data_IF_469396529182
#
_entry.id   IF_469396529182
#
_cell.length_a   1.000
_cell.length_b   1.000
_cell.length_c   1.000
_cell.angle_alpha   90.00
_cell.angle_beta   90.00
_cell.angle_gamma   90.00
#
_symmetry.space_group_name_H-M   'P 1'
#
loop_
_entity.id
_entity.type
_entity.pdbx_description
1 polymer ?
#
# COMPACT_ATOMS: atom_id res chain seq x y z
N UNK A 1 -10.90 -11.80 -25.94
CA UNK A 1 -12.08 -11.92 -26.66
C UNK A 1 -11.87 -11.78 -28.42
N UNK A 2 -12.27 -12.93 -28.94
CA UNK A 2 -12.00 -12.33 -30.87
C UNK A 2 -12.96 -11.35 -31.20
N UNK A 3 -14.42 -11.58 -30.56
CA UNK A 3 -15.30 -10.96 -30.61
C UNK A 3 -15.69 -9.67 -30.76
N UNK A 4 -15.23 -9.47 -29.39
CA UNK A 4 -14.95 -7.91 -28.34
C UNK A 4 -13.91 -7.13 -28.90
N UNK A 5 -12.69 -8.05 -29.62
CA UNK A 5 -11.57 -7.42 -29.57
C UNK A 5 -10.78 -7.19 -27.92
N UNK A 6 -11.52 -7.41 -26.83
CA UNK A 6 -10.73 -7.21 -25.42
C UNK A 6 -10.26 -8.40 -25.31
N UNK A 7 -8.75 -7.57 -24.10
CA UNK A 7 -7.80 -8.77 -24.24
C UNK A 7 -7.76 -8.68 -22.86
N UNK A 8 -7.76 -9.66 -22.32
CA UNK A 8 -7.48 -9.80 -20.97
C UNK A 8 -6.18 -10.62 -20.53
N UNK A 9 -5.55 -10.21 -19.01
CA UNK A 9 -4.91 -11.13 -18.64
C UNK A 9 -5.06 -11.40 -16.66
N UNK A 10 -5.02 -12.49 -16.56
CA UNK A 10 -5.31 -12.89 -15.22
C UNK A 10 -4.31 -13.52 -14.88
N UNK A 11 -3.59 -12.99 -13.94
CA UNK A 11 -2.36 -13.87 -13.47
C UNK A 11 -2.36 -13.17 -11.16
N UNK A 12 -3.25 -14.44 -11.02
CA UNK A 12 -3.64 -14.09 -9.54
C UNK A 12 -2.31 -14.24 -8.78
N UNK A 13 -1.03 -15.13 -8.97
CA UNK A 13 -0.03 -15.16 -8.55
C UNK A 13 1.35 -13.56 -8.35
N UNK A 14 0.59 -13.01 -9.36
CA UNK A 14 1.18 -11.25 -9.56
C UNK A 14 0.32 -10.57 -9.19
N UNK A 15 -0.95 -11.10 -8.96
CA UNK A 15 -2.20 -9.86 -8.59
C UNK A 15 -2.22 -8.68 -10.20
N UNK A 16 -1.85 -9.53 -11.19
CA UNK A 16 -1.89 -8.70 -12.24
C UNK A 16 -3.94 -8.97 -13.01
N UNK A 17 -4.61 -8.12 -12.94
CA UNK A 17 -5.78 -7.88 -13.80
C UNK A 17 -5.97 -7.12 -15.16
N UNK A 18 -5.87 -7.49 -15.96
CA UNK A 18 -5.52 -6.35 -16.96
C UNK A 18 -6.62 -6.79 -18.15
N UNK A 19 -7.93 -5.90 -18.17
CA UNK A 19 -8.66 -5.95 -19.16
C UNK A 19 -8.40 -4.67 -20.39
N UNK A 20 -8.23 -4.65 -21.68
CA UNK A 20 -7.92 -3.64 -22.61
C UNK A 20 -8.33 -3.87 -23.57
N UNK A 21 -8.82 -2.99 -24.54
CA UNK A 21 -8.77 -3.12 -26.43
C UNK A 21 -7.05 -3.32 -26.83
N UNK A 22 -6.07 -2.53 -25.51
CA UNK A 22 -4.53 -2.80 -26.24
C UNK A 22 -4.09 -3.79 -26.15
N UNK A 23 -4.01 -4.65 -26.65
CA UNK A 23 -3.11 -6.26 -26.48
C UNK A 23 -1.77 -5.85 -25.41
N UNK A 24 -0.85 -4.92 -26.10
CA UNK A 24 0.38 -4.33 -25.93
C UNK A 24 0.43 -3.78 -24.19
N UNK A 25 -0.74 -3.00 -23.85
CA UNK A 25 -0.86 -2.86 -22.72
C UNK A 25 -0.69 -3.83 -21.82
N UNK A 26 -1.48 -4.51 -22.14
CA UNK A 26 -1.80 -5.95 -21.37
C UNK A 26 -0.56 -6.65 -21.12
N UNK A 27 0.26 -6.73 -22.16
CA UNK A 27 1.33 -7.33 -22.22
C UNK A 27 2.86 -6.62 -21.16
N UNK A 28 2.42 -4.92 -21.42
CA UNK A 28 3.61 -4.40 -20.85
C UNK A 28 3.32 -4.76 -19.12
N UNK A 29 1.64 -3.95 -19.18
CA UNK A 29 1.42 -4.65 -17.54
C UNK A 29 1.80 -5.62 -16.79
N UNK A 30 1.70 -6.72 -17.73
CA UNK A 30 2.18 -8.20 -16.88
C UNK A 30 3.97 -8.40 -17.10
N UNK A 31 4.61 -7.58 -17.87
CA UNK A 31 6.15 -7.53 -17.82
C UNK A 31 6.94 -6.62 -16.34
N UNK A 32 5.71 -5.31 -16.35
CA UNK A 32 6.41 -4.97 -15.27
C UNK A 32 6.43 -4.86 -14.18
N UNK A 33 4.83 -5.90 -13.62
CA UNK A 33 4.54 -6.99 -12.69
C UNK A 33 5.59 -7.56 -12.43
N UNK A 34 5.58 -8.70 -12.93
CA UNK A 34 6.83 -9.58 -13.33
C UNK A 34 8.14 -9.03 -12.93
N UNK A 35 8.74 -8.24 -13.61
CA UNK A 35 10.09 -6.95 -12.95
C UNK A 35 9.96 -6.76 -11.49
N UNK A 36 8.53 -6.38 -11.54
CA UNK A 36 8.80 -5.58 -10.13
C UNK A 36 8.67 -6.50 -9.04
N UNK A 37 8.23 -7.33 -9.10
CA UNK A 37 8.29 -8.67 -8.13
C UNK A 37 9.62 -9.49 -8.29
N UNK A 38 10.16 -9.63 -9.04
CA UNK A 38 11.55 -10.23 -9.29
C UNK A 38 12.36 -9.66 -8.38
N UNK A 39 12.32 -7.89 -8.74
CA UNK A 39 13.51 -6.89 -8.27
C UNK A 39 13.24 -6.77 -7.10
N UNK A 40 11.67 -6.78 -6.17
CA UNK A 40 11.34 -7.01 -4.66
C UNK A 40 11.93 -8.41 -3.84
N UNK A 41 12.14 -9.31 -4.40
CA UNK A 41 12.88 -10.61 -4.13
C UNK A 41 14.09 -10.02 -2.81
N UNK A 42 14.72 -8.33 -3.23
CA UNK A 42 15.78 -8.32 -2.70
C UNK A 42 15.54 -7.75 -1.12
N UNK A 43 13.95 -7.23 -1.34
CA UNK A 43 13.65 -6.46 0.01
C UNK A 43 13.40 -7.59 1.21
N UNK A 44 14.10 -8.42 1.57
CA UNK A 44 13.67 -9.21 2.52
C UNK A 44 13.11 -8.90 4.09
N UNK A 45 11.57 -9.05 4.40
CA UNK A 45 11.23 -8.84 5.89
C UNK A 45 11.20 -10.27 6.56
N UNK A 46 12.38 -9.57 7.64
CA UNK A 46 12.62 -10.22 8.82
C UNK A 46 11.14 -10.33 10.01
N UNK A 47 10.37 -10.87 10.31
CA UNK A 47 9.94 -10.90 11.64
C UNK A 47 10.55 -11.19 12.67
N UNK A 48 10.79 -10.13 13.89
CA UNK A 48 11.30 -10.31 15.32
C UNK A 48 10.19 -10.56 16.45
N UNK A 49 10.60 -11.20 17.52
CA UNK A 49 9.42 -10.81 18.70
C UNK A 49 9.48 -9.79 18.92
N UNK A 50 8.24 -8.99 19.45
CA UNK A 50 7.72 -7.72 19.98
C UNK A 50 6.29 -8.08 20.05
N UNK A 51 6.00 -6.65 20.56
CA UNK A 51 4.11 -6.01 20.78
C UNK A 51 4.00 -5.19 19.83
N UNK A 52 2.63 -5.71 19.31
CA UNK A 52 2.06 -4.83 18.35
C UNK A 52 2.25 -3.47 18.81
N UNK A 53 2.03 -2.09 18.64
CA UNK A 53 1.23 -0.86 19.16
C UNK A 53 -0.11 -0.98 19.48
N UNK A 54 -1.20 -0.99 20.09
CA UNK A 54 -2.44 -0.96 20.32
C UNK A 54 -2.83 0.38 19.66
N UNK A 55 -3.82 0.06 18.44
CA UNK A 55 -4.47 1.35 17.82
C UNK A 55 -4.44 2.46 18.69
N UNK A 56 -5.61 2.07 19.60
CA UNK A 56 -5.38 3.90 20.16
C UNK A 56 -4.22 3.97 21.74
N UNK A 57 -2.95 3.80 21.51
CA UNK A 57 -2.05 4.28 22.15
C UNK A 57 -2.16 5.78 21.78
N UNK A 58 -1.07 6.81 23.05
CA UNK A 58 -1.14 8.15 22.32
C UNK A 58 0.15 8.14 21.84
N UNK A 59 0.95 6.92 21.28
CA UNK A 59 1.81 7.33 20.53
C UNK A 59 1.16 7.28 19.10
N UNK A 60 0.06 6.59 18.48
CA UNK A 60 -1.09 6.86 17.34
C UNK A 60 -0.85 8.34 17.39
N UNK A 61 -0.73 8.92 15.84
CA UNK A 61 -1.06 10.23 15.90
C UNK A 61 -2.77 10.41 15.95
N UNK A 62 -3.36 11.12 16.80
CA UNK A 62 -5.01 11.49 16.68
C UNK A 62 -5.42 11.72 15.45
N UNK A 63 -4.35 12.33 14.38
CA UNK A 63 -5.12 12.66 13.01
C UNK A 63 -4.78 11.99 12.72
N UNK A 64 -4.32 10.73 12.67
CA UNK A 64 -4.33 9.17 11.69
C UNK A 64 -5.44 8.23 11.86
N UNK A 65 -5.76 8.84 13.66
CA UNK A 65 -6.69 7.87 14.16
C UNK A 65 -8.06 8.39 14.17
N UNK A 66 -8.14 9.68 13.45
CA UNK A 66 -9.72 10.22 12.92
C UNK A 66 -9.52 9.74 11.63
N UNK A 67 -8.63 9.92 10.50
CA UNK A 67 -8.81 9.50 9.04
C UNK A 67 -9.35 8.34 8.89
N UNK A 68 -8.51 7.07 9.75
CA UNK A 68 -8.97 6.20 10.05
C UNK A 68 -10.12 5.21 9.70
N UNK A 69 -11.15 5.67 11.14
CA UNK A 69 -11.97 6.00 11.37
C UNK A 69 -12.60 6.29 10.73
N UNK A 70 -12.82 7.03 9.96
CA UNK A 70 -13.66 8.23 8.98
C UNK A 70 -13.53 7.55 7.52
N UNK A 71 -12.50 6.75 7.30
CA UNK A 71 -12.62 6.07 6.59
C UNK A 71 -13.19 4.44 6.42
N UNK A 72 -12.98 3.99 7.35
CA UNK A 72 -13.78 2.82 7.66
C UNK A 72 -15.49 3.65 7.91
N UNK A 73 -15.74 3.88 8.46
CA UNK A 73 -17.34 4.52 8.55
C UNK A 73 -18.07 5.12 7.06
N UNK A 74 -16.89 5.59 6.38
CA UNK A 74 -17.67 5.79 4.78
C UNK A 74 -17.76 4.62 3.44
N UNK A 75 -16.88 3.47 4.05
CA UNK A 75 -16.67 1.84 3.29
C UNK A 75 -15.39 1.99 2.55
N UNK A 76 -14.37 2.98 2.79
CA UNK A 76 -13.67 3.04 2.30
C UNK A 76 -12.25 1.45 2.31
N UNK A 77 -12.77 1.13 3.10
CA UNK A 77 -11.95 -0.38 3.10
C UNK A 77 -12.67 -1.49 2.97
N UNK A 78 -13.17 -1.71 2.04
CA UNK A 78 -13.51 -2.77 1.51
C UNK A 78 -13.06 -4.22 1.16
N UNK A 79 -14.27 -5.02 2.20
CA UNK A 79 -13.37 -6.46 2.89
C UNK A 79 -13.51 -7.37 1.92
N UNK A 80 -12.67 -8.25 1.27
CA UNK A 80 -13.05 -9.36 0.58
C UNK A 80 -12.34 -10.94 1.16
N UNK A 81 -13.10 -11.80 1.28
CA UNK A 81 -12.68 -12.94 1.92
C UNK A 81 -12.46 -12.37 3.52
N UNK A 82 -13.02 -11.03 4.22
CA UNK A 82 -12.67 -11.23 5.73
C UNK A 82 -11.16 -10.39 5.94
N UNK A 83 -10.46 -9.57 4.36
CA UNK A 83 -9.31 -8.70 4.49
C UNK A 83 -9.79 -7.20 4.14
N UNK A 84 -9.67 -6.80 4.10
CA UNK A 84 -9.22 -5.08 3.75
C UNK A 84 -8.57 -4.89 2.79
N UNK A 85 -8.43 -4.31 1.55
CA UNK A 85 -7.42 -3.74 0.82
C UNK A 85 -7.38 -2.71 0.97
N UNK A 86 -5.94 -2.17 0.84
CA UNK A 86 -5.01 -0.68 1.68
C UNK A 86 -4.35 -0.86 2.97
N UNK A 87 -3.97 -0.14 3.22
CA UNK A 87 -2.72 0.26 4.42
C UNK A 87 -3.05 1.55 5.21
N UNK A 88 -2.36 1.95 6.15
CA UNK A 88 -2.40 3.00 6.98
C UNK A 88 -0.79 2.77 7.89
N UNK A 89 -0.57 3.92 8.17
CA UNK A 89 1.04 3.72 9.30
C UNK A 89 1.28 5.22 9.69
N UNK A 90 2.00 5.51 10.17
CA UNK A 90 2.82 6.57 10.28
C UNK A 90 4.76 6.24 10.79
N UNK A 91 5.56 7.53 11.06
CA UNK A 91 6.86 7.83 10.40
C UNK A 91 7.09 8.80 11.98
N UNK A 92 7.34 7.93 12.86
CA UNK A 92 7.75 8.68 14.20
C UNK A 92 9.18 9.22 14.15
N UNK A 93 9.97 8.33 13.60
CA UNK A 93 11.41 8.87 13.47
C UNK A 93 12.22 8.17 12.55
N UNK A 94 12.99 8.73 12.19
CA UNK A 94 13.87 8.45 10.75
C UNK A 94 14.12 6.47 10.96
N UNK A 95 13.91 5.74 10.13
CA UNK A 95 14.08 4.43 9.25
C UNK A 95 13.42 3.56 10.26
N UNK A 96 12.26 4.18 10.72
CA UNK A 96 10.86 3.70 11.66
C UNK A 96 9.96 3.66 10.98
N UNK A 97 8.74 3.30 11.07
CA UNK A 97 7.52 3.08 10.58
C UNK A 97 6.86 2.37 11.13
N UNK A 98 5.66 2.99 11.81
CA UNK A 98 4.46 1.76 11.96
C UNK A 98 3.32 1.54 11.67
N UNK A 99 2.89 0.36 10.51
CA UNK A 99 2.11 0.06 9.44
C UNK A 99 1.18 -0.92 10.18
N UNK A 100 -0.02 -0.80 9.35
CA UNK A 100 -1.34 -1.66 9.38
C UNK A 100 -0.54 -3.20 9.26
N UNK A 101 -0.90 -4.10 9.45
CA UNK A 101 -0.77 -5.47 9.53
C UNK A 101 -1.16 -6.24 8.31
N UNK A 102 -0.64 -7.01 7.63
CA UNK A 102 -0.83 -7.89 6.73
C UNK A 102 -2.34 -8.80 7.10
N UNK A 103 -3.12 -8.85 5.94
CA UNK A 103 -4.38 -9.42 5.92
C UNK A 103 -5.18 -8.81 6.92
N UNK A 104 -5.31 -7.86 7.27
CA UNK A 104 -6.70 -8.12 8.26
C UNK A 104 -7.98 -7.16 7.60
N UNK A 105 -8.88 -7.59 8.57
CA UNK A 105 -10.17 -6.51 8.19
C UNK A 105 -10.21 -4.78 8.91
N UNK A 106 -9.72 -4.20 8.55
CA UNK A 106 -9.67 -2.62 9.39
C UNK A 106 -11.38 -2.00 9.64
N UNK A 107 -12.06 -3.31 9.43
CA UNK A 107 -13.26 -2.54 9.71
C UNK A 107 -13.34 -3.27 11.56
N UNK A 108 -12.49 -4.12 11.52
CA UNK A 108 -12.67 -4.46 13.24
C UNK A 108 -11.86 -3.97 13.86
N UNK A 109 -12.05 -3.36 14.73
CA UNK A 109 -11.15 -2.28 15.65
C UNK A 109 -9.74 -3.26 16.36
N UNK A 110 -10.02 -4.09 16.81
CA UNK A 110 -9.13 -5.18 17.40
C UNK A 110 -7.62 -5.62 16.20
N UNK A 111 -8.02 -5.43 15.01
CA UNK A 111 -7.40 -5.73 13.52
C UNK A 111 -6.35 -4.17 13.20
N UNK A 112 -6.35 -2.97 14.01
CA UNK A 112 -5.95 -2.36 13.92
C UNK A 112 -4.50 -1.63 13.85
N UNK A 113 -3.98 -2.40 15.07
CA UNK A 113 -3.45 -2.42 15.58
C UNK A 113 -1.88 -2.89 14.72
N UNK A 114 -0.31 -1.39 15.45
CA UNK A 114 0.07 -1.22 14.51
C UNK A 114 1.98 -1.86 14.61
N UNK A 115 2.23 -2.28 13.40
CA UNK A 115 3.55 -3.52 13.65
C UNK A 115 4.42 -2.07 13.44
N UNK A 116 5.61 -2.04 14.36
CA UNK A 116 7.23 -1.43 14.46
C UNK A 116 7.60 -2.11 13.11
N UNK A 117 8.31 -1.33 12.68
CA UNK A 117 9.26 -1.44 11.11
C UNK A 117 10.51 -0.76 10.88
N UNK A 118 11.71 -1.09 11.34
CA UNK A 118 12.99 -0.64 11.14
C UNK A 118 13.41 -0.98 9.34
N UNK A 119 13.66 -0.11 8.97
CA UNK A 119 13.97 0.04 7.43
C UNK A 119 15.97 0.11 7.72
N UNK A 120 16.35 -0.87 6.49
CA UNK A 120 17.78 -0.64 6.08
C UNK A 120 17.97 -0.41 4.22
N UNK A 121 18.79 -0.25 3.89
CA UNK A 121 18.73 0.18 2.04
C UNK A 121 18.19 -1.05 1.68
N UNK A 122 18.14 -2.36 2.02
CA UNK A 122 17.75 -3.54 1.47
C UNK A 122 17.06 -4.39 1.97
N UNK A 123 16.75 -4.18 2.88
CA UNK A 123 16.14 -5.05 4.34
C UNK A 123 14.75 -4.17 5.09
N UNK A 124 14.15 -5.04 5.41
CA UNK A 124 13.05 -4.13 6.63
C UNK A 124 13.20 -5.48 7.76
N UNK A 125 12.94 -5.12 8.98
CA UNK A 125 12.48 -5.65 10.51
C UNK A 125 11.47 -5.18 11.01
N UNK A 126 10.43 -6.64 11.11
CA UNK A 126 9.05 -5.75 12.07
C UNK A 126 9.21 -6.86 12.69
N UNK A 127 8.34 -5.90 14.13
CA UNK A 127 8.48 -6.89 14.92
C UNK A 127 6.98 -7.09 15.59
N UNK A 128 6.54 -7.96 15.75
CA UNK A 128 5.68 -8.85 16.55
C UNK A 128 4.19 -9.76 15.20
N UNK A 129 4.62 -9.32 14.29
CA UNK A 129 4.07 -9.42 13.09
C UNK A 129 4.39 -9.18 11.65
N UNK A 130 3.75 -9.58 10.38
CA UNK A 130 3.79 -8.87 9.64
C UNK A 130 3.33 -8.08 9.06
N UNK A 131 4.07 -6.47 8.59
CA UNK A 131 3.42 -5.24 8.26
C UNK A 131 2.71 -5.82 6.62
N UNK A 132 1.63 -4.30 7.01
CA UNK A 132 1.47 -4.37 5.22
C UNK A 132 2.08 -4.45 4.07
N UNK A 133 1.85 -4.98 2.70
CA UNK A 133 2.81 -5.09 1.71
C UNK A 133 3.09 -3.85 1.29
N UNK A 134 2.78 -2.84 1.67
CA UNK A 134 2.96 -1.61 1.20
C UNK A 134 3.89 -0.91 2.30
N UNK A 135 4.68 -1.65 3.14
CA UNK A 135 4.76 -0.84 4.68
C UNK A 135 6.54 0.49 3.25
N UNK A 136 7.02 -0.21 2.94
CA UNK A 136 8.15 -0.13 2.16
C UNK A 136 7.54 0.81 1.25
N UNK A 137 6.94 1.23 0.92
CA UNK A 137 5.87 2.45 -0.17
C UNK A 137 5.56 3.37 0.47
N UNK A 138 5.16 3.23 1.88
CA UNK A 138 5.04 4.21 3.07
C UNK A 138 6.21 5.07 3.66
N UNK A 139 6.94 4.08 3.83
CA UNK A 139 8.26 4.92 4.36
C UNK A 139 8.83 5.79 3.45
N UNK A 140 8.91 4.91 1.94
CA UNK A 140 9.33 5.83 0.97
C UNK A 140 9.14 7.11 0.76
N UNK A 141 7.75 7.20 1.03
CA UNK A 141 7.01 8.28 0.61
C UNK A 141 7.09 9.46 1.63
N UNK A 142 6.67 8.63 2.58
CA UNK A 142 6.91 9.68 4.21
C UNK A 142 8.56 10.36 4.34
N UNK A 143 9.54 9.26 3.97
CA UNK A 143 10.46 9.83 3.98
C UNK A 143 11.16 11.10 2.88
N UNK A 144 10.41 11.23 1.79
CA UNK A 144 10.60 12.25 0.83
C UNK A 144 9.45 13.51 1.25
N UNK A 145 8.52 13.21 1.90
CA UNK A 145 7.96 14.54 2.52
C UNK A 145 8.03 14.42 3.92
N UNK A 146 8.77 15.29 4.62
CA UNK A 146 9.24 15.41 6.24
C UNK A 146 8.39 15.82 6.35
N UNK A 147 7.34 16.77 5.78
CA UNK A 147 6.19 17.72 7.05
C UNK A 147 5.10 16.49 6.87
N UNK A 148 4.82 15.37 6.45
CA UNK A 148 4.13 14.77 6.91
C UNK A 148 4.25 13.21 7.62
N UNK A 149 3.76 12.82 8.38
CA UNK A 149 4.25 12.06 8.97
C UNK A 149 3.32 10.70 9.28
N UNK A 150 2.07 10.65 8.72
CA UNK A 150 0.95 10.15 8.14
C UNK A 150 0.35 9.40 6.90
N UNK A 151 0.59 8.47 6.41
CA UNK A 151 -0.06 8.01 5.44
C UNK A 151 -1.41 7.03 5.42
N UNK A 152 -2.25 7.12 4.62
CA UNK A 152 -3.38 6.73 4.79
C UNK A 152 -3.87 5.96 2.92
N UNK A 153 -4.12 4.42 2.78
CA UNK A 153 -4.49 4.08 1.28
C UNK A 153 -5.28 3.51 1.61
N UNK A 154 -6.17 3.47 0.65
CA UNK A 154 -7.02 2.62 0.29
C UNK A 154 -7.49 2.62 -1.33
N UNK A 155 -8.55 1.55 -1.84
CA UNK A 155 -9.00 1.13 -2.91
C UNK A 155 -10.47 1.41 -3.12
N UNK A 156 -10.99 2.57 -3.36
CA UNK A 156 -12.33 2.65 -3.82
C UNK A 156 -12.62 3.78 -5.19
N UNK A 157 -13.70 3.02 -5.59
CA UNK A 157 -13.69 3.71 -6.90
C UNK A 157 -13.96 5.46 -6.92
N UNK A 158 -13.82 6.32 -7.53
CA UNK A 158 -13.64 7.77 -7.81
C UNK A 158 -14.85 7.78 -7.88
N UNK A 159 -15.59 8.99 -7.20
CA UNK A 159 -16.58 9.50 -7.53
C UNK A 159 -16.79 10.24 -8.53
N UNK A 160 -17.52 10.01 -9.47
CA UNK A 160 -17.74 10.83 -11.07
C UNK A 160 -17.66 12.27 -10.96
N UNK A 161 -17.57 12.76 -11.37
CA UNK A 161 -16.96 14.27 -11.32
C UNK A 161 -16.18 14.68 -10.11
N UNK A 162 -15.47 13.83 -9.46
CA UNK A 162 -15.04 14.67 -8.25
C UNK A 162 -13.01 14.91 -8.88
N UNK A 163 -13.06 15.83 -8.02
CA UNK A 163 -11.55 16.84 -8.71
C UNK A 163 -10.91 16.73 -8.09
N UNK A 164 -10.20 15.42 -8.72
CA UNK A 164 -9.05 14.80 -8.35
C UNK A 164 -7.65 14.89 -9.26
N UNK A 165 -6.50 14.88 -9.03
CA UNK A 165 -5.48 14.59 -10.11
C UNK A 165 -5.45 12.83 -9.88
N UNK A 166 -5.33 12.47 -11.26
CA UNK A 166 -4.94 11.45 -11.80
C UNK A 166 -4.12 11.05 -12.51
N UNK A 167 -3.17 10.54 -11.99
CA UNK A 167 -1.78 9.64 -12.24
C UNK A 167 -1.48 9.10 -12.75
N UNK A 168 -1.72 8.39 -14.70
CA UNK A 168 -1.47 6.84 -14.30
C UNK A 168 -0.03 6.62 -14.07
N UNK A 169 0.18 5.31 -13.53
CA UNK A 169 1.38 4.77 -12.86
C UNK A 169 1.59 3.32 -13.67
N UNK A 170 3.14 3.08 -13.81
CA UNK A 170 3.20 1.69 -14.10
C UNK A 170 2.88 0.63 -13.47
N UNK A 171 2.67 -0.95 -13.69
CA UNK A 171 2.14 -1.76 -12.80
C UNK A 171 3.19 -1.93 -12.20
N UNK A 172 3.29 -1.73 -10.89
CA UNK A 172 4.31 -2.16 -9.96
C UNK A 172 3.88 -3.23 -8.83
N UNK A 173 4.93 -4.08 -8.23
CA UNK A 173 4.45 -4.66 -6.94
C UNK A 173 3.85 -3.72 -5.60
N UNK A 174 2.73 -3.81 -5.04
CA UNK A 174 2.74 -3.22 -3.98
C UNK A 174 3.70 -3.43 -2.71
N UNK A 175 4.10 -2.26 -2.40
CA UNK A 175 5.25 -2.20 -1.15
C UNK A 175 6.81 -2.38 -2.08
N UNK A 176 7.19 -2.38 -3.30
CA UNK A 176 8.44 -2.26 -4.34
C UNK A 176 8.32 -0.83 -3.97
N UNK A 177 9.78 -0.78 -4.30
CA UNK A 177 10.83 0.94 -4.62
C UNK A 177 10.31 1.62 -5.43
N UNK A 178 10.24 1.02 -6.46
CA UNK A 178 9.75 1.62 -8.03
C UNK A 178 8.22 1.90 -7.60
N UNK A 179 7.18 1.33 -6.76
CA UNK A 179 5.75 1.75 -6.56
C UNK A 179 5.75 3.27 -5.46
N UNK A 180 6.69 3.04 -4.12
CA UNK A 180 7.29 4.06 -3.49
C UNK A 180 7.79 5.22 -4.07
N UNK A 181 8.29 5.06 -5.33
CA UNK A 181 9.14 6.37 -5.88
C UNK A 181 8.15 7.16 -6.73
N UNK A 182 7.41 5.83 -7.40
CA UNK A 182 5.87 6.68 -8.49
C UNK A 182 4.90 6.88 -7.95
N UNK A 183 4.64 6.66 -6.39
CA UNK A 183 3.53 7.59 -5.76
C UNK A 183 4.16 8.98 -5.06
N UNK A 184 5.32 8.79 -4.61
CA UNK A 184 6.44 10.20 -4.10
C UNK A 184 6.05 11.01 -5.37
N UNK A 185 6.90 10.69 -6.70
CA UNK A 185 6.84 11.76 -7.63
C UNK A 185 5.45 12.26 -7.89
N UNK A 186 4.41 11.27 -8.04
CA UNK A 186 2.87 11.77 -8.47
C UNK A 186 2.67 12.68 -7.29
N UNK A 187 2.93 13.06 -6.21
CA UNK A 187 2.40 13.75 -5.04
C UNK A 187 3.67 14.69 -5.41
N UNK A 188 4.50 14.85 -5.45
CA UNK A 188 5.53 16.35 -5.96
C UNK A 188 5.11 16.74 -6.97
N UNK A 189 4.28 16.32 -7.54
CA UNK A 189 3.63 16.98 -9.28
C UNK A 189 2.28 17.41 -9.00
N UNK A 190 1.43 17.19 -8.06
CA UNK A 190 0.02 17.78 -7.83
C UNK A 190 -0.29 17.88 -6.64
N UNK A 191 0.86 17.95 -5.75
CA UNK A 191 0.78 18.69 -3.68
C UNK A 191 0.88 20.21 -3.58
#
# INVERSE_FOLDING_TARGET
>A
DVQTGLNMIICPELAVYSITHDRDKVLRDLADMAMSRSKNEFTRTTVLEGTLLPWRDTKVPESLQKVVDWCVEQGAYQAFNDVTVGHFGFKPETDVLYSSRRKQNFNLPECRDLVRVEFSKDSQKAFGAKPSAGARSQYMVLSKFAQYDCIVHFHCPMKPGANVAVRPQRMFECGSHQCGENTAAGMMEYG
#
